data_IF_788464976783
#
_entry.id   IF_788464976783
#
_cell.length_a   1.000
_cell.length_b   1.000
_cell.length_c   1.000
_cell.angle_alpha   90.00
_cell.angle_beta   90.00
_cell.angle_gamma   90.00
#
_symmetry.space_group_name_H-M   'P 1'
#
loop_
_entity.id
_entity.type
_entity.pdbx_description
1 polymer ?
#
# COMPACT_ATOMS: atom_id res chain seq x y z
N UNK A 1 90.25 44.85 -15.21
CA UNK A 1 89.52 44.29 -15.91
C UNK A 1 89.55 44.12 -17.05
N UNK A 2 89.90 42.36 -17.39
CA UNK A 2 90.83 42.24 -18.51
C UNK A 2 90.17 42.12 -19.91
N UNK A 3 90.53 41.98 -20.91
CA UNK A 3 89.96 42.22 -22.24
C UNK A 3 89.16 40.79 -22.32
N UNK A 4 89.81 39.80 -22.29
CA UNK A 4 89.77 38.61 -22.17
C UNK A 4 88.00 38.11 -21.71
N UNK A 5 88.16 38.99 -20.04
CA UNK A 5 86.53 38.94 -19.72
C UNK A 5 85.69 39.66 -20.30
N UNK A 6 85.47 40.60 -20.89
CA UNK A 6 84.78 41.46 -21.39
C UNK A 6 84.10 40.52 -23.02
N UNK A 7 85.57 39.52 -23.58
CA UNK A 7 85.21 38.83 -24.92
C UNK A 7 84.44 37.85 -24.76
N UNK A 8 84.68 37.27 -23.44
CA UNK A 8 84.02 36.34 -22.94
C UNK A 8 82.43 36.68 -22.65
N UNK A 9 81.80 37.51 -22.09
CA UNK A 9 80.70 38.03 -21.91
C UNK A 9 80.17 38.51 -23.08
N UNK A 10 80.71 39.31 -23.78
CA UNK A 10 80.40 39.08 -25.08
C UNK A 10 79.54 38.12 -26.04
N UNK A 11 80.74 36.94 -25.82
CA UNK A 11 80.32 35.65 -26.26
C UNK A 11 78.92 35.22 -26.00
N UNK A 12 79.38 34.92 -24.39
CA UNK A 12 77.95 34.77 -23.95
C UNK A 12 76.73 35.07 -24.01
N UNK A 13 76.79 36.40 -24.38
CA UNK A 13 75.61 37.10 -24.44
C UNK A 13 75.04 37.14 -26.04
N UNK A 14 76.05 36.62 -26.91
CA UNK A 14 75.37 36.02 -28.01
C UNK A 14 74.78 34.87 -28.40
N UNK A 15 75.04 33.69 -27.59
CA UNK A 15 74.40 32.95 -27.88
C UNK A 15 72.53 32.60 -27.06
N UNK A 16 72.32 33.75 -25.91
CA UNK A 16 70.77 33.71 -25.48
C UNK A 16 70.09 34.62 -26.96
N UNK A 17 70.27 34.13 -27.84
CA UNK A 17 70.25 35.20 -29.24
C UNK A 17 68.67 34.52 -29.92
N UNK A 18 68.19 33.24 -29.97
CA UNK A 18 67.55 32.34 -30.79
C UNK A 18 66.61 31.58 -30.11
N UNK A 19 65.94 32.30 -28.87
CA UNK A 19 64.09 31.93 -28.36
C UNK A 19 63.68 31.60 -30.07
N UNK A 20 63.20 30.06 -30.72
CA UNK A 20 61.82 30.16 -31.45
C UNK A 20 60.83 30.88 -30.55
N UNK A 21 60.05 31.50 -31.56
CA UNK A 21 58.71 32.44 -30.93
C UNK A 21 57.86 31.11 -31.28
N UNK A 22 57.42 29.97 -30.55
CA UNK A 22 56.61 28.84 -30.10
C UNK A 22 55.16 29.87 -30.58
N UNK A 23 53.93 28.99 -31.46
CA UNK A 23 53.07 29.83 -31.58
C UNK A 23 52.04 29.49 -30.46
N UNK A 24 52.07 30.58 -29.31
CA UNK A 24 50.85 30.53 -28.24
C UNK A 24 49.92 29.93 -28.68
N UNK A 25 49.24 28.72 -29.35
CA UNK A 25 47.89 28.79 -29.55
C UNK A 25 47.43 28.33 -28.10
N UNK A 26 45.57 28.42 -28.37
CA UNK A 26 44.95 27.87 -27.31
C UNK A 26 44.59 26.24 -27.21
N UNK A 27 45.38 26.07 -26.09
CA UNK A 27 45.19 24.66 -26.01
C UNK A 27 43.58 23.71 -25.79
N UNK A 28 42.62 24.73 -25.13
CA UNK A 28 41.69 24.00 -25.22
C UNK A 28 40.66 24.20 -26.45
N UNK A 29 41.02 25.16 -27.33
CA UNK A 29 40.32 25.29 -28.61
C UNK A 29 41.03 25.34 -30.02
N UNK A 30 42.05 24.96 -30.04
CA UNK A 30 43.20 25.27 -31.26
C UNK A 30 44.50 23.63 -30.95
N UNK A 31 44.94 23.81 -32.11
CA UNK A 31 46.17 22.86 -32.51
C UNK A 31 47.27 23.66 -33.22
N UNK A 32 48.51 23.02 -33.26
CA UNK A 32 49.55 24.03 -33.80
C UNK A 32 49.72 22.49 -34.91
N UNK A 33 49.47 23.08 -36.27
CA UNK A 33 49.88 22.76 -37.98
C UNK A 33 50.76 23.46 -38.39
N UNK A 34 51.67 22.78 -39.33
CA UNK A 34 52.98 23.94 -40.03
C UNK A 34 53.10 25.07 -39.12
N UNK A 35 53.08 25.34 -37.86
CA UNK A 35 53.76 26.64 -37.01
C UNK A 35 52.49 27.48 -37.30
N UNK A 36 51.45 27.40 -36.98
CA UNK A 36 50.09 28.11 -37.38
C UNK A 36 49.56 27.08 -36.45
N UNK A 37 48.75 28.21 -35.68
CA UNK A 37 47.08 27.83 -34.66
C UNK A 37 46.37 27.70 -35.81
N UNK A 38 45.16 26.91 -35.55
CA UNK A 38 44.12 25.63 -36.47
C UNK A 38 43.51 25.68 -35.54
N UNK A 39 41.97 26.46 -35.33
CA UNK A 39 40.66 25.76 -35.25
C UNK A 39 40.44 24.51 -35.11
N UNK A 40 39.50 23.79 -33.95
CA UNK A 40 39.40 22.92 -33.37
C UNK A 40 37.58 22.69 -33.96
N UNK A 41 37.04 21.44 -33.72
CA UNK A 41 35.20 21.28 -33.79
C UNK A 41 35.10 21.21 -32.44
N UNK A 42 33.94 22.35 -31.74
CA UNK A 42 33.52 22.16 -30.52
C UNK A 42 33.19 21.11 -30.38
N UNK A 43 32.85 20.69 -28.82
CA UNK A 43 31.47 19.71 -28.20
C UNK A 43 30.71 19.63 -29.04
N UNK A 44 30.28 17.90 -28.92
CA UNK A 44 28.90 17.82 -29.94
C UNK A 44 29.08 17.82 -31.01
N UNK A 45 30.37 18.12 -31.95
CA UNK A 45 31.16 17.94 -33.27
C UNK A 45 31.76 17.54 -33.45
N UNK A 46 31.95 16.55 -34.75
CA UNK A 46 33.43 16.29 -35.33
C UNK A 46 33.72 16.92 -36.72
N UNK A 47 35.23 16.94 -36.83
CA UNK A 47 35.79 17.62 -38.48
C UNK A 47 35.55 17.30 -39.49
N UNK A 48 34.39 17.40 -40.13
CA UNK A 48 34.44 17.03 -41.86
C UNK A 48 34.83 17.11 -42.26
N UNK A 49 36.17 18.87 -42.40
CA UNK A 49 36.66 18.76 -43.67
C UNK A 49 38.08 19.89 -42.73
N UNK A 50 39.42 19.42 -42.81
CA UNK A 50 40.82 20.20 -42.17
C UNK A 50 40.71 21.55 -43.28
N UNK A 51 40.34 22.67 -42.59
CA UNK A 51 40.84 24.29 -43.15
C UNK A 51 40.66 24.80 -41.76
N UNK A 52 42.31 25.25 -41.43
CA UNK A 52 42.97 25.91 -40.26
C UNK A 52 42.24 26.97 -39.44
N UNK A 53 41.49 27.89 -40.60
CA UNK A 53 40.64 29.45 -40.01
C UNK A 53 39.41 28.98 -40.29
N UNK A 54 38.54 27.93 -40.82
CA UNK A 54 37.21 27.74 -40.76
C UNK A 54 36.85 25.97 -40.92
N UNK A 55 36.97 25.59 -40.19
CA UNK A 55 36.86 24.24 -40.22
C UNK A 55 35.80 23.79 -40.20
N UNK A 56 35.39 22.80 -40.99
CA UNK A 56 33.85 22.17 -41.30
C UNK A 56 33.39 21.32 -40.55
N UNK A 57 32.68 21.96 -39.58
CA UNK A 57 32.21 20.58 -38.07
C UNK A 57 31.09 20.55 -38.49
N UNK A 58 30.52 19.01 -38.39
CA UNK A 58 29.24 18.79 -37.98
C UNK A 58 28.69 17.91 -37.06
N UNK A 59 28.09 18.11 -36.45
CA UNK A 59 26.99 17.84 -35.64
C UNK A 59 27.15 16.17 -35.38
N UNK A 60 26.96 15.35 -34.26
CA UNK A 60 27.58 14.15 -34.04
C UNK A 60 25.86 13.46 -34.29
N UNK A 61 26.09 12.48 -34.86
CA UNK A 61 24.91 11.37 -34.83
C UNK A 61 24.21 11.24 -33.57
N UNK A 62 22.81 9.79 -33.45
CA UNK A 62 22.75 9.68 -32.30
C UNK A 62 23.22 8.19 -31.74
N UNK A 63 23.03 8.33 -30.47
CA UNK A 63 24.09 7.69 -30.17
C UNK A 63 25.75 7.89 -30.05
N UNK A 64 25.63 9.00 -30.42
CA UNK A 64 27.06 9.68 -30.46
C UNK A 64 27.22 10.68 -29.19
N UNK A 65 28.55 10.89 -29.04
CA UNK A 65 29.20 12.24 -28.64
C UNK A 65 30.33 12.75 -28.96
N UNK A 66 30.75 13.72 -28.34
CA UNK A 66 32.38 14.51 -28.79
C UNK A 66 32.36 15.60 -27.75
N UNK A 67 32.91 14.92 -26.50
CA UNK A 67 33.01 16.05 -24.95
C UNK A 67 33.85 17.18 -25.08
N UNK A 68 34.99 17.10 -25.73
CA UNK A 68 36.18 18.14 -25.92
C UNK A 68 36.24 18.80 -27.20
N UNK A 69 36.81 19.61 -27.66
CA UNK A 69 37.37 20.62 -28.95
C UNK A 69 38.14 19.11 -29.30
N UNK A 70 37.80 19.32 -30.74
CA UNK A 70 38.23 17.87 -31.63
C UNK A 70 38.70 18.06 -33.38
N UNK A 71 39.91 17.49 -33.14
CA UNK A 71 40.17 17.04 -34.82
C UNK A 71 40.02 15.96 -35.59
N UNK A 72 38.95 15.41 -34.62
CA UNK A 72 38.52 14.03 -35.11
C UNK A 72 37.43 14.21 -36.00
N UNK A 73 37.59 13.40 -37.41
CA UNK A 73 36.34 13.08 -38.16
C UNK A 73 35.13 12.30 -37.99
N UNK A 74 34.87 11.71 -36.85
CA UNK A 74 33.83 10.67 -36.11
C UNK A 74 33.97 11.35 -34.50
N UNK A 75 32.33 11.31 -34.46
CA UNK A 75 32.09 11.67 -32.87
C UNK A 75 32.06 9.81 -32.36
N UNK A 76 32.57 9.85 -30.82
CA UNK A 76 32.51 8.84 -30.08
C UNK A 76 31.21 8.21 -29.89
N UNK A 77 31.03 6.91 -30.03
CA UNK A 77 29.96 6.25 -29.43
C UNK A 77 29.17 5.98 -28.16
N UNK A 78 28.54 6.78 -27.70
CA UNK A 78 27.75 6.06 -26.29
C UNK A 78 27.60 4.86 -25.94
N UNK A 79 28.23 4.41 -24.61
CA UNK A 79 27.82 3.06 -23.97
C UNK A 79 26.64 2.58 -23.75
N UNK A 80 26.53 1.17 -24.11
CA UNK A 80 25.32 0.69 -23.89
C UNK A 80 24.94 0.07 -22.71
N UNK A 81 23.96 0.95 -21.99
CA UNK A 81 23.84 0.06 -20.96
C UNK A 81 22.85 -1.06 -20.50
N UNK A 82 23.25 -2.00 -20.79
CA UNK A 82 22.80 -3.58 -20.33
C UNK A 82 21.63 -3.53 -19.66
N UNK A 83 20.13 -3.55 -20.03
CA UNK A 83 19.03 -3.70 -19.40
C UNK A 83 18.92 -5.17 -18.91
N UNK A 84 19.89 -6.18 -19.03
CA UNK A 84 19.73 -7.39 -18.46
C UNK A 84 20.59 -7.17 -16.82
N UNK A 85 21.66 -6.57 -16.90
CA UNK A 85 21.88 -6.27 -15.68
C UNK A 85 21.88 -5.00 -15.10
N UNK A 86 20.41 -4.81 -15.30
CA UNK A 86 19.87 -3.52 -14.18
C UNK A 86 19.95 -2.60 -14.68
N UNK A 87 20.79 -1.75 -15.54
CA UNK A 87 20.86 -0.72 -16.38
C UNK A 87 19.68 0.13 -16.70
N UNK A 88 19.63 1.47 -16.90
CA UNK A 88 19.03 2.21 -17.45
C UNK A 88 19.31 3.03 -18.50
N UNK A 89 19.14 3.48 -19.75
CA UNK A 89 19.32 4.14 -20.53
C UNK A 89 18.93 5.57 -20.72
N UNK A 90 19.75 6.43 -20.22
CA UNK A 90 19.66 7.74 -20.14
C UNK A 90 19.05 8.23 -21.66
N UNK A 91 18.35 9.12 -21.40
CA UNK A 91 17.18 9.75 -22.67
C UNK A 91 16.93 10.90 -22.20
N UNK A 92 17.14 12.25 -22.99
CA UNK A 92 17.61 11.65 -24.74
C UNK A 92 19.28 11.25 -24.46
N UNK A 93 19.85 10.95 -25.29
CA UNK A 93 21.53 10.62 -25.47
C UNK A 93 22.18 12.11 -25.10
N UNK A 94 23.25 12.57 -24.84
CA UNK A 94 24.01 14.07 -24.72
C UNK A 94 24.63 13.35 -26.17
N UNK A 95 24.80 14.50 -26.72
CA UNK A 95 26.14 14.82 -27.97
C UNK A 95 27.30 15.50 -27.30
N UNK A 96 27.06 15.99 -26.70
CA UNK A 96 28.23 17.01 -25.45
C UNK A 96 29.00 16.17 -24.80
N UNK A 97 28.61 15.49 -23.98
CA UNK A 97 29.17 14.18 -22.87
C UNK A 97 28.94 12.99 -23.10
N UNK A 98 29.44 11.84 -22.21
CA UNK A 98 29.74 10.57 -22.50
C UNK A 98 28.40 10.42 -21.74
N UNK A 99 27.27 9.59 -21.63
CA UNK A 99 26.89 9.37 -20.63
C UNK A 99 26.80 8.66 -19.76
N UNK A 100 26.36 8.37 -18.62
CA UNK A 100 26.70 6.88 -17.33
C UNK A 100 25.25 6.66 -17.55
N UNK A 101 25.42 4.60 -17.90
CA UNK A 101 24.84 3.90 -16.97
C UNK A 101 24.33 4.01 -15.32
N UNK A 102 23.31 4.33 -15.31
CA UNK A 102 22.49 4.28 -13.53
C UNK A 102 21.72 2.82 -13.56
N UNK A 103 21.62 2.46 -12.35
CA UNK A 103 21.16 1.23 -12.56
C UNK A 103 19.39 1.81 -12.20
N UNK A 104 18.47 0.67 -12.67
CA UNK A 104 17.15 0.85 -12.55
C UNK A 104 16.88 1.36 -10.81
N UNK A 105 15.05 1.98 -10.69
CA UNK A 105 14.97 2.03 -9.72
C UNK A 105 14.76 0.83 -8.67
N UNK A 106 14.91 0.48 -7.19
CA UNK A 106 15.02 -0.49 -6.77
C UNK A 106 16.67 -1.91 -6.81
N UNK A 107 17.28 -0.79 -7.66
CA UNK A 107 18.87 -1.54 -7.86
C UNK A 107 20.16 -0.63 -7.62
N UNK A 108 21.22 -1.33 -6.94
CA UNK A 108 22.51 -0.58 -6.62
C UNK A 108 23.06 -1.30 -7.59
N UNK A 109 24.97 -0.27 -7.86
CA UNK A 109 25.94 -0.98 -8.21
C UNK A 109 26.39 -2.06 -7.06
N UNK A 110 26.49 -3.33 -7.50
CA UNK A 110 26.55 -4.47 -6.67
C UNK A 110 28.52 -4.51 -6.41
N UNK A 111 29.32 -3.36 -7.05
CA UNK A 111 30.89 -3.15 -6.73
C UNK A 111 31.06 -1.36 -7.13
N UNK A 112 31.80 -1.42 -6.71
CA UNK A 112 32.67 0.85 -7.48
C UNK A 112 32.80 0.38 -8.72
N UNK A 113 32.73 -0.66 -9.19
CA UNK A 113 33.16 -0.48 -10.71
C UNK A 113 31.81 -0.79 -11.78
N UNK A 114 30.68 -0.91 -10.97
CA UNK A 114 29.17 -0.61 -11.18
C UNK A 114 29.13 -1.61 -12.55
N UNK A 115 29.49 -2.62 -12.53
CA UNK A 115 29.65 -3.86 -13.35
C UNK A 115 28.11 -4.29 -13.66
N UNK A 116 27.49 -4.91 -12.57
CA UNK A 116 26.13 -4.75 -12.45
C UNK A 116 25.05 -4.40 -11.80
N UNK A 117 23.92 -3.84 -12.01
CA UNK A 117 23.12 -3.71 -10.66
C UNK A 117 22.38 -4.86 -10.00
N UNK A 118 22.03 -4.96 -8.71
CA UNK A 118 21.59 -5.89 -7.92
C UNK A 118 20.26 -5.32 -6.99
N UNK A 119 19.17 -5.77 -6.93
CA UNK A 119 18.11 -5.49 -5.74
C UNK A 119 18.51 -4.88 -4.71
N UNK A 120 17.61 -3.55 -4.03
CA UNK A 120 18.05 -3.02 -2.87
C UNK A 120 17.50 -4.28 -1.54
N UNK A 121 17.93 -4.62 -0.79
CA UNK A 121 17.66 -5.08 0.60
C UNK A 121 15.84 -4.39 0.90
N UNK A 122 15.51 -5.42 0.91
CA UNK A 122 14.00 -5.14 1.36
C UNK A 122 13.60 -5.62 2.60
N UNK A 123 12.86 -4.58 3.18
CA UNK A 123 12.56 -4.16 4.86
C UNK A 123 10.96 -5.14 4.54
N UNK A 124 11.23 -6.09 5.98
CA UNK A 124 10.18 -6.82 6.47
C UNK A 124 8.87 -6.30 6.74
N UNK A 125 7.94 -6.90 7.13
CA UNK A 125 6.80 -6.24 8.30
C UNK A 125 7.60 -6.15 9.03
N UNK A 126 7.42 -4.83 10.36
CA UNK A 126 8.24 -4.93 11.70
C UNK A 126 9.56 -3.95 11.22
N UNK A 127 10.19 -3.50 10.39
CA UNK A 127 10.95 -2.67 9.72
C UNK A 127 11.02 -2.02 8.69
N UNK A 128 11.15 -0.64 8.59
CA UNK A 128 11.83 0.35 7.49
C UNK A 128 13.06 0.54 6.94
N UNK A 129 13.49 1.07 5.77
CA UNK A 129 14.36 2.00 5.19
C UNK A 129 14.82 2.98 6.23
N UNK A 130 15.75 2.64 7.28
CA UNK A 130 16.44 3.94 7.72
C UNK A 130 17.07 4.43 6.95
N UNK A 131 17.63 4.03 5.61
CA UNK A 131 18.47 4.44 4.58
C UNK A 131 17.99 3.77 3.48
N UNK A 132 17.18 4.72 3.09
CA UNK A 132 16.67 4.68 1.46
C UNK A 132 17.46 4.25 0.07
N UNK A 133 18.14 3.30 -0.56
CA UNK A 133 18.90 3.04 -0.99
C UNK A 133 18.70 3.76 -2.25
N UNK A 134 20.00 4.02 -3.07
CA UNK A 134 20.40 4.77 -4.12
C UNK A 134 21.10 4.01 -5.54
N UNK A 135 21.15 4.53 -6.59
CA UNK A 135 21.75 4.12 -7.58
C UNK A 135 23.58 3.40 -7.25
N UNK A 136 24.06 4.04 -5.76
CA UNK A 136 25.42 3.22 -5.96
C UNK A 136 25.35 2.71 -4.27
N UNK A 137 24.33 2.77 -3.65
CA UNK A 137 24.14 2.22 -2.39
C UNK A 137 23.10 1.29 -1.61
N UNK A 138 23.14 0.42 -0.89
CA UNK A 138 21.59 -0.62 -0.21
C UNK A 138 21.24 0.23 0.76
N UNK A 139 19.70 -0.10 0.11
CA UNK A 139 18.70 0.45 1.30
C UNK A 139 19.16 -0.42 3.00
N UNK A 140 19.36 0.36 4.06
CA UNK A 140 19.82 0.09 5.22
C UNK A 140 18.42 -0.38 5.79
N UNK A 141 17.64 -1.35 6.64
CA UNK A 141 16.46 -1.56 7.04
C UNK A 141 16.79 -1.45 8.45
N UNK A 142 15.92 -0.85 9.20
CA UNK A 142 16.31 -0.88 11.04
C UNK A 142 14.85 -1.02 11.61
N UNK A 143 14.36 -1.64 12.82
CA UNK A 143 13.14 -2.27 13.53
C UNK A 143 12.59 -0.98 13.70
N UNK A 144 11.21 -1.15 13.58
CA UNK A 144 10.32 0.26 13.66
C UNK A 144 10.36 0.46 14.98
N UNK A 145 10.24 1.76 15.28
CA UNK A 145 10.69 2.28 16.82
C UNK A 145 9.13 2.48 17.53
N UNK A 146 9.32 2.09 18.87
CA UNK A 146 7.54 1.63 19.40
C UNK A 146 6.93 3.76 19.53
N UNK A 147 5.56 3.16 19.04
CA UNK A 147 4.64 4.04 18.53
C UNK A 147 4.76 3.93 17.20
N UNK A 148 5.46 3.22 16.00
CA UNK A 148 5.62 3.14 14.77
C UNK A 148 4.95 1.83 14.14
N UNK A 149 4.85 1.21 13.03
CA UNK A 149 4.64 0.01 12.51
C UNK A 149 5.14 0.24 11.29
N UNK A 150 5.14 -1.04 10.14
CA UNK A 150 5.40 -1.39 8.69
C UNK A 150 4.72 -2.95 8.89
N UNK A 151 3.68 -2.71 8.19
CA UNK A 151 3.00 -3.91 7.41
C UNK A 151 3.33 -4.21 6.05
N UNK A 152 3.91 -3.41 5.62
CA UNK A 152 3.80 -4.07 3.71
C UNK A 152 5.90 -4.31 4.12
N UNK A 153 5.88 -4.88 2.73
CA UNK A 153 7.60 -5.15 2.22
C UNK A 153 8.11 -4.53 1.05
N UNK A 154 8.52 -4.22 1.23
CA UNK A 154 9.41 -3.53 -0.01
C UNK A 154 10.68 -2.46 1.02
N UNK A 155 11.62 -2.06 -0.05
CA UNK A 155 12.63 -1.63 -0.08
C UNK A 155 13.07 -0.15 0.15
N UNK A 156 11.86 0.34 0.23
CA UNK A 156 11.17 1.73 0.19
C UNK A 156 10.16 2.40 1.49
N UNK A 157 10.45 0.95 2.20
CA UNK A 157 9.38 0.97 3.43
C UNK A 157 9.46 1.98 4.61
N UNK A 158 8.33 2.58 4.58
CA UNK A 158 8.35 3.49 6.23
C UNK A 158 7.50 2.96 7.00
N UNK A 159 8.27 3.20 8.76
CA UNK A 159 7.67 3.22 9.69
C UNK A 159 6.53 4.66 9.90
N UNK A 160 5.30 3.87 10.08
CA UNK A 160 4.34 4.99 10.13
C UNK A 160 3.63 5.35 11.71
N UNK A 161 3.68 5.86 12.11
CA UNK A 161 3.24 6.33 13.37
C UNK A 161 1.69 5.25 13.72
N UNK A 162 1.37 4.77 14.55
CA UNK A 162 0.45 4.55 15.06
C UNK A 162 -0.54 5.13 15.22
N UNK A 163 -1.68 5.08 14.74
CA UNK A 163 -3.46 5.65 14.46
C UNK A 163 -3.68 5.92 15.82
N UNK A 164 -3.73 7.21 16.33
CA UNK A 164 -4.35 8.25 17.37
C UNK A 164 -5.89 7.94 17.37
N UNK A 165 -6.34 7.64 17.93
CA UNK A 165 -8.01 7.44 18.21
C UNK A 165 -8.42 8.92 18.33
N UNK A 166 -10.03 8.69 17.56
CA UNK A 166 -10.79 10.33 17.04
C UNK A 166 -11.09 10.46 19.25
N UNK A 167 -11.59 11.67 19.53
CA UNK A 167 -12.04 12.16 20.80
C UNK A 167 -12.91 10.96 21.18
N UNK A 168 -13.40 10.54 21.98
CA UNK A 168 -13.92 9.56 22.83
C UNK A 168 -13.97 7.98 21.92
N UNK A 169 -13.68 8.01 21.37
CA UNK A 169 -13.13 6.55 21.42
C UNK A 169 -11.75 5.77 22.38
N UNK A 170 -11.39 5.06 22.33
CA UNK A 170 -10.17 4.47 22.88
C UNK A 170 -9.56 3.40 22.12
N UNK A 171 -8.44 3.46 22.56
CA UNK A 171 -7.61 2.31 21.79
C UNK A 171 -7.78 0.95 22.59
N UNK A 172 -8.52 -0.31 21.78
CA UNK A 172 -8.96 -1.22 21.65
C UNK A 172 -7.79 -2.62 21.98
N UNK A 173 -7.12 -2.40 21.06
CA UNK A 173 -5.62 -3.66 20.91
C UNK A 173 -4.30 -2.47 20.35
N UNK A 174 -3.75 -2.50 21.43
CA UNK A 174 -1.97 -1.67 21.02
C UNK A 174 -1.74 -2.22 19.94
N UNK A 175 -1.01 -1.19 19.04
CA UNK A 175 -0.41 -1.65 17.95
C UNK A 175 0.85 -1.72 17.88
N UNK A 176 1.64 -2.59 17.48
CA UNK A 176 2.73 -3.27 17.59
C UNK A 176 3.77 -2.65 16.08
N UNK A 177 4.95 -3.27 15.98
CA UNK A 177 6.15 -2.78 14.95
C UNK A 177 5.38 -3.42 13.65
N UNK A 178 4.49 -4.43 13.54
CA UNK A 178 3.75 -5.07 12.51
C UNK A 178 2.38 -4.47 12.04
N UNK A 179 1.97 -3.77 13.29
CA UNK A 179 0.51 -3.80 13.34
C UNK A 179 -0.27 -2.09 14.03
N UNK A 180 -1.32 -1.77 13.20
CA UNK A 180 -1.54 -0.51 13.84
C UNK A 180 -2.50 -0.45 15.53
N UNK A 181 -2.65 0.56 16.04
CA UNK A 181 -4.18 0.71 17.00
C UNK A 181 -4.96 0.34 16.10
N UNK A 182 -6.08 -0.42 17.05
CA UNK A 182 -7.53 -0.41 16.63
C UNK A 182 -8.00 0.58 17.60
N UNK A 183 -9.06 1.13 16.63
CA UNK A 183 -9.97 2.01 17.77
C UNK A 183 -11.19 2.06 18.38
N UNK A 184 -11.66 1.56 19.93
CA UNK A 184 -12.88 0.64 20.11
C UNK A 184 -13.72 1.81 20.06
N UNK A 185 -15.02 1.28 20.19
CA UNK A 185 -16.64 2.58 20.33
C UNK A 185 -16.05 3.44 21.89
N UNK A 186 -16.84 4.29 21.82
CA UNK A 186 -17.38 4.79 22.85
C UNK A 186 -17.91 4.33 24.25
N UNK A 187 -17.08 4.23 25.10
CA UNK A 187 -17.60 3.28 26.69
C UNK A 187 -18.55 4.36 26.85
N UNK A 188 -19.26 3.96 26.78
CA UNK A 188 -21.16 4.53 27.06
C UNK A 188 -21.54 3.83 28.56
N UNK A 189 -20.53 3.56 28.96
CA UNK A 189 -20.57 3.14 31.07
C UNK A 189 -21.69 3.65 31.42
N UNK A 190 -22.15 4.83 31.33
CA UNK A 190 -23.12 5.93 32.14
C UNK A 190 -24.29 5.81 31.48
N UNK A 191 -24.78 5.12 30.12
CA UNK A 191 -26.12 4.66 29.82
C UNK A 191 -26.03 3.44 30.49
N UNK A 192 -25.04 2.14 30.54
CA UNK A 192 -25.30 0.94 31.09
C UNK A 192 -25.97 1.42 32.38
N UNK A 193 -25.44 2.43 33.49
CA UNK A 193 -25.64 2.22 34.87
C UNK A 193 -26.53 3.33 34.87
N UNK A 194 -27.00 3.93 33.98
CA UNK A 194 -28.63 4.74 34.05
C UNK A 194 -29.91 3.50 33.61
N UNK A 195 -29.33 2.53 32.48
CA UNK A 195 -30.54 1.44 32.47
C UNK A 195 -30.52 0.16 33.26
N UNK A 196 -29.76 0.04 33.92
CA UNK A 196 -29.83 -0.77 35.30
C UNK A 196 -30.17 0.22 36.32
N UNK A 197 -30.19 1.41 36.58
CA UNK A 197 -30.38 2.35 37.57
C UNK A 197 -32.12 2.53 37.10
N UNK A 198 -32.40 2.80 35.63
CA UNK A 198 -34.47 2.93 35.42
C UNK A 198 -34.99 1.61 35.46
N UNK A 199 -34.30 0.14 35.41
CA UNK A 199 -34.99 -0.93 35.39
C UNK A 199 -35.08 -1.49 36.89
N UNK A 200 -34.04 -0.93 37.82
CA UNK A 200 -34.28 -1.07 39.20
C UNK A 200 -35.49 -0.24 40.00
N UNK A 201 -35.58 0.91 39.46
CA UNK A 201 -37.07 1.90 39.44
C UNK A 201 -38.28 1.57 39.10
N UNK A 202 -38.11 0.91 37.98
CA UNK A 202 -39.28 0.28 37.78
C UNK A 202 -39.81 -0.63 38.58
N UNK A 203 -39.03 -1.51 38.53
CA UNK A 203 -38.96 -2.85 39.46
C UNK A 203 -39.37 -2.27 40.75
N UNK A 204 -38.54 -1.34 41.67
CA UNK A 204 -39.31 -1.22 42.83
C UNK A 204 -40.40 -0.24 42.90
N UNK A 205 -41.03 0.35 41.99
CA UNK A 205 -42.69 0.73 41.63
C UNK A 205 -43.34 -0.58 41.37
N UNK A 206 -43.22 -1.09 40.81
CA UNK A 206 -44.18 -2.58 40.30
C UNK A 206 -44.07 -3.15 41.84
N UNK A 207 -43.22 -3.67 42.65
CA UNK A 207 -43.35 -4.15 43.71
C UNK A 207 -44.10 -3.23 44.43
N UNK A 208 -44.48 -1.99 45.10
CA UNK A 208 -44.40 -0.95 45.74
C UNK A 208 -46.47 -0.79 45.20
N UNK A 209 -46.48 -1.09 43.66
CA UNK A 209 -47.64 -1.33 43.61
C UNK A 209 -48.50 -2.41 43.63
N UNK A 210 -47.96 -3.56 44.02
CA UNK A 210 -47.78 -5.03 44.32
C UNK A 210 -48.60 -4.93 45.21
N UNK A 211 -47.45 -4.79 46.73
CA UNK A 211 -48.45 -4.25 47.57
C UNK A 211 -48.96 -3.64 48.38
N UNK A 212 -49.05 -2.24 47.73
CA UNK A 212 -50.43 -1.50 47.89
C UNK A 212 -51.60 -2.08 47.37
N UNK A 213 -52.11 -2.75 46.17
CA UNK A 213 -52.87 -3.49 46.05
C UNK A 213 -53.51 -4.96 46.99
N UNK A 214 -52.53 -5.44 47.25
CA UNK A 214 -52.31 -6.46 48.17
C UNK A 214 -52.95 -5.90 49.67
N UNK A 215 -52.31 -4.75 50.40
CA UNK A 215 -52.84 -4.18 51.33
C UNK A 215 -54.41 -4.15 50.99
N UNK A 216 -54.82 -3.35 50.02
CA UNK A 216 -56.59 -2.73 49.44
C UNK A 216 -56.98 -4.16 49.74
N UNK A 217 -56.84 -5.35 49.31
CA UNK A 217 -57.34 -6.65 49.08
C UNK A 217 -57.64 -7.14 50.23
N UNK A 218 -56.42 -7.40 51.20
CA UNK A 218 -56.59 -7.44 52.53
C UNK A 218 -57.65 -6.67 53.44
N UNK A 219 -57.86 -5.40 53.54
CA UNK A 219 -59.06 -4.66 53.56
C UNK A 219 -60.03 -4.50 53.36
N UNK A 220 -60.58 -5.08 52.14
CA UNK A 220 -61.99 -5.43 51.70
C UNK A 220 -61.97 -6.82 52.38
N UNK A 221 -61.22 -8.18 52.48
CA UNK A 221 -61.60 -8.96 53.35
C UNK A 221 -61.84 -8.90 54.58
N UNK A 222 -61.57 -7.83 55.36
CA UNK A 222 -62.42 -7.73 56.39
C UNK A 222 -63.62 -7.50 57.00
N UNK A 223 -64.14 -6.94 55.94
CA UNK A 223 -65.75 -6.21 55.82
C UNK A 223 -66.79 -7.09 55.99
N UNK A 224 -66.93 -8.61 55.65
CA UNK A 224 -67.88 -8.96 55.08
C UNK A 224 -67.91 -10.40 55.99
N UNK A 225 -68.87 -10.40 57.26
CA UNK A 225 -69.55 -11.39 58.10
C UNK A 225 -71.16 -11.58 57.83
N UNK A 226 -71.52 -12.73 57.34
CA UNK A 226 -72.97 -13.10 57.36
C UNK A 226 -73.44 -13.35 58.77
N UNK A 227 -74.82 -13.21 58.27
CA UNK A 227 -75.62 -14.03 59.65
C UNK A 227 -76.81 -14.67 58.76
N UNK A 228 -77.52 -15.95 59.56
CA UNK A 228 -78.55 -16.22 59.53
C UNK A 228 -79.59 -16.11 60.11
N UNK A 229 -80.83 -16.57 59.83
CA UNK A 229 -81.50 -17.85 60.17
C UNK A 229 -82.49 -18.54 59.05
N UNK A 230 -82.50 -20.14 58.93
CA UNK A 230 -83.42 -20.88 58.85
C UNK A 230 -84.37 -20.79 57.69
N UNK A 231 -85.40 -21.89 57.69
CA UNK A 231 -85.91 -22.94 58.59
C UNK A 231 -85.65 -24.51 58.58
N UNK A 232 -86.36 -25.45 58.87
CA UNK A 232 -86.39 -27.16 59.06
C UNK A 232 -86.79 -27.94 57.88
N UNK A 233 -86.94 -29.05 57.91
CA UNK A 233 -86.71 -30.20 58.46
C UNK A 233 -86.11 -31.31 58.06
N UNK A 234 -85.88 -32.62 59.19
CA UNK A 234 -86.22 -33.62 59.41
C UNK A 234 -86.05 -35.03 58.27
N UNK A 235 -85.66 -35.83 58.10
CA UNK A 235 -84.49 -36.77 59.21
C UNK A 235 -84.46 -38.07 58.34
N UNK A 236 -84.15 -38.99 58.91
CA UNK A 236 -83.42 -40.84 58.56
C UNK A 236 -83.63 -41.04 56.92
N UNK A 237 -82.41 -42.03 56.90
CA UNK A 237 -81.04 -42.83 57.74
C UNK A 237 -80.62 -43.55 56.48
N UNK A 238 -79.27 -44.56 57.24
CA UNK A 238 -78.92 -45.74 56.54
C UNK A 238 -78.69 -46.36 55.33
N UNK A 239 -77.41 -46.47 55.16
CA UNK A 239 -76.14 -47.33 54.85
C UNK A 239 -76.06 -47.72 53.17
N UNK A 240 -74.73 -48.07 52.89
CA UNK A 240 -74.22 -49.14 51.93
C UNK A 240 -74.07 -48.82 50.27
N UNK A 241 -72.62 -49.24 50.26
CA UNK A 241 -72.33 -49.82 48.44
C UNK A 241 -71.45 -48.36 47.50
N UNK A 242 -70.35 -48.69 47.68
CA UNK A 242 -69.49 -48.56 46.06
C UNK A 242 -69.61 -49.60 45.64
N UNK A 243 -69.60 -50.02 44.22
CA UNK A 243 -68.61 -49.29 43.38
C UNK A 243 -68.69 -49.38 42.01
N UNK A 244 -68.46 -49.02 40.62
CA UNK A 244 -68.38 -49.09 39.32
C UNK A 244 -69.80 -48.85 38.53
N UNK A 245 -68.91 -47.70 37.45
CA UNK A 245 -68.71 -47.60 36.37
C UNK A 245 -69.89 -48.78 35.36
N UNK A 246 -70.31 -49.05 33.98
CA UNK A 246 -69.51 -47.58 32.98
C UNK A 246 -70.22 -47.25 32.09
N UNK A 247 -69.61 -46.28 30.71
CA UNK A 247 -70.08 -46.10 29.41
C UNK A 247 -71.23 -44.77 29.37
N UNK A 248 -71.56 -44.27 27.64
CA UNK A 248 -70.43 -44.44 26.44
C UNK A 248 -71.01 -42.75 26.41
N UNK A 249 -69.98 -42.89 25.29
CA UNK A 249 -70.43 -42.01 23.95
C UNK A 249 -71.28 -40.93 23.65
N UNK A 250 -71.06 -39.56 22.91
CA UNK A 250 -69.74 -39.13 22.46
C UNK A 250 -69.50 -37.86 22.65
N UNK A 251 -69.34 -36.53 21.92
CA UNK A 251 -69.03 -36.27 20.67
C UNK A 251 -67.78 -35.13 20.81
N UNK A 252 -67.36 -34.50 19.56
CA UNK A 252 -66.05 -33.56 19.29
C UNK A 252 -67.11 -32.53 18.80
N UNK A 253 -66.42 -31.87 18.17
CA UNK A 253 -64.70 -30.71 17.63
C UNK A 253 -65.81 -29.42 17.73
N UNK A 254 -64.95 -28.32 18.48
CA UNK A 254 -63.47 -27.89 17.89
C UNK A 254 -62.91 -26.81 18.42
N UNK A 255 -61.91 -26.70 19.36
CA UNK A 255 -60.22 -26.31 18.24
C UNK A 255 -59.40 -25.82 19.33
N UNK A 256 -58.19 -26.57 18.88
CA UNK A 256 -56.43 -26.93 18.90
C UNK A 256 -55.95 -25.51 19.34
N UNK A 257 -54.94 -25.28 20.63
CA UNK A 257 -54.00 -26.32 20.27
C UNK A 257 -52.67 -26.52 21.44
N UNK A 258 -52.17 -27.70 21.44
CA UNK A 258 -51.73 -27.78 22.82
C UNK A 258 -50.95 -27.43 23.76
N UNK A 259 -50.62 -27.90 25.02
CA UNK A 259 -49.13 -27.56 25.49
C UNK A 259 -48.24 -28.59 24.94
N UNK A 260 -46.89 -28.00 24.81
CA UNK A 260 -45.64 -28.88 24.88
C UNK A 260 -44.97 -28.75 26.37
N UNK A 261 -44.20 -30.20 26.68
CA UNK A 261 -43.91 -30.55 28.17
C UNK A 261 -42.29 -30.12 28.00
N UNK A 262 -41.84 -30.50 29.65
CA UNK A 262 -40.30 -30.05 29.67
C UNK A 262 -39.67 -31.46 29.28
N UNK A 263 -38.57 -31.12 28.69
CA UNK A 263 -37.65 -32.08 28.96
C UNK A 263 -36.73 -32.03 30.22
N UNK A 264 -35.98 -33.04 30.90
CA UNK A 264 -35.62 -32.99 32.27
C UNK A 264 -34.26 -32.20 32.35
N UNK A 265 -33.91 -31.46 30.83
CA UNK A 265 -32.62 -30.63 31.52
C UNK A 265 -32.83 -29.26 30.86
N UNK A 266 -34.41 -28.53 30.47
CA UNK A 266 -34.43 -27.73 30.15
C UNK A 266 -34.09 -26.09 29.42
N UNK A 267 -33.88 -26.90 28.46
CA UNK A 267 -33.29 -25.64 26.93
C UNK A 267 -34.21 -25.67 26.32
N UNK A 268 -34.16 -24.26 25.53
CA UNK A 268 -35.31 -24.09 24.53
C UNK A 268 -34.48 -24.47 23.37
N UNK A 269 -34.89 -25.10 22.21
CA UNK A 269 -34.31 -25.14 20.74
C UNK A 269 -35.22 -24.67 19.70
N UNK A 270 -34.62 -23.60 19.54
CA UNK A 270 -35.30 -22.46 18.42
C UNK A 270 -34.82 -23.02 16.75
N UNK A 271 -35.94 -23.14 15.92
CA UNK A 271 -35.67 -24.02 14.53
C UNK A 271 -35.46 -22.96 13.43
N UNK A 272 -34.15 -23.11 13.29
CA UNK A 272 -33.70 -22.47 11.90
C UNK A 272 -34.08 -23.08 10.85
N UNK A 273 -34.40 -22.53 9.55
CA UNK A 273 -35.05 -23.11 7.94
C UNK A 273 -35.05 -21.91 7.22
N UNK A 274 -33.31 -22.27 6.49
CA UNK A 274 -32.90 -22.03 5.62
C UNK A 274 -31.79 -22.34 4.88
N UNK A 275 -31.57 -23.13 4.13
CA UNK A 275 -30.07 -23.65 3.08
C UNK A 275 -30.52 -23.52 1.92
N UNK A 276 -29.90 -22.13 1.64
CA UNK A 276 -29.40 -21.97 -0.24
C UNK A 276 -28.12 -23.32 -0.66
N UNK A 277 -27.95 -23.65 -1.81
CA UNK A 277 -27.19 -24.38 -2.52
C UNK A 277 -26.19 -23.89 -2.90
N UNK A 278 -24.93 -23.96 -2.12
CA UNK A 278 -23.71 -23.52 -3.39
C UNK A 278 -23.12 -24.82 -3.33
N UNK A 279 -22.71 -25.38 -4.61
CA UNK A 279 -21.82 -26.53 -5.30
C UNK A 279 -20.29 -26.33 -5.04
N UNK A 280 -19.65 -26.64 -3.92
CA UNK A 280 -18.32 -26.63 -4.27
C UNK A 280 -17.79 -27.57 -4.92
N UNK A 281 -16.98 -27.48 -5.86
CA UNK A 281 -16.05 -28.57 -6.95
C UNK A 281 -14.61 -28.28 -7.01
N UNK A 282 -13.91 -29.11 -6.39
CA UNK A 282 -12.32 -29.39 -6.42
C UNK A 282 -11.83 -30.34 -8.12
N UNK A 283 -10.56 -30.17 -7.22
CA UNK A 283 -9.58 -31.07 -8.70
C UNK A 283 -10.02 -30.71 -10.16
N UNK A 284 -8.64 -30.29 -10.76
CA UNK A 284 -7.59 -31.10 -10.54
C UNK A 284 -6.10 -30.41 -10.72
N UNK A 285 -5.20 -31.18 -10.72
CA UNK A 285 -3.38 -30.68 -11.32
C UNK A 285 -3.18 -31.28 -12.44
N UNK A 286 -2.64 -30.77 -13.25
CA UNK A 286 -1.70 -31.69 -14.10
C UNK A 286 -0.51 -30.75 -14.61
N UNK A 287 0.54 -31.16 -15.21
CA UNK A 287 1.92 -30.38 -14.74
C UNK A 287 2.05 -30.57 -17.17
N UNK A 288 2.99 -30.23 -17.31
CA UNK A 288 4.29 -30.41 -18.72
C UNK A 288 3.87 -28.92 -18.87
N UNK A 289 4.83 -27.94 -19.99
CA UNK A 289 5.82 -27.76 -20.41
C UNK A 289 6.37 -27.68 -21.83
N UNK A 290 7.58 -26.50 -22.13
CA UNK A 290 7.97 -26.37 -23.31
C UNK A 290 6.76 -26.09 -24.01
N UNK A 291 7.34 -25.16 -25.57
CA UNK A 291 8.35 -25.16 -26.30
C UNK A 291 8.37 -23.77 -26.60
N UNK A 292 9.43 -23.45 -27.31
CA UNK A 292 9.36 -21.99 -27.82
C UNK A 292 9.34 -22.29 -28.99
N UNK A 293 8.83 -20.84 -30.04
CA UNK A 293 9.55 -20.49 -31.48
C UNK A 293 8.83 -18.95 -31.70
N UNK A 294 9.67 -18.38 -32.52
CA UNK A 294 9.38 -16.97 -33.33
C UNK A 294 8.78 -17.06 -34.07
N UNK A 295 7.81 -16.19 -34.66
CA UNK A 295 8.14 -15.55 -35.96
C UNK A 295 7.55 -14.16 -36.10
N UNK A 296 7.28 -13.53 -36.92
CA UNK A 296 7.30 -11.95 -37.43
C UNK A 296 6.15 -11.93 -38.26
N UNK A 297 5.52 -11.09 -38.70
CA UNK A 297 5.02 -10.19 -39.72
C UNK A 297 4.03 -8.70 -39.07
N UNK A 298 4.71 -7.67 -40.27
CA UNK A 298 3.63 -6.57 -40.12
C UNK A 298 2.38 -5.94 -41.12
N UNK A 299 1.30 -5.83 -40.20
CA UNK A 299 0.54 -4.44 -41.46
C UNK A 299 -0.50 -4.19 -40.36
N UNK A 300 -0.03 -2.67 -40.05
CA UNK A 300 -2.16 -2.23 -39.99
C UNK A 300 -2.69 -2.07 -41.36
N UNK A 301 -3.87 -0.95 -41.31
CA UNK A 301 -4.61 -0.17 -40.27
C UNK A 301 -6.52 -0.68 -40.67
N UNK A 302 -7.12 0.28 -39.85
CA UNK A 302 -8.33 0.76 -39.93
C UNK A 302 -9.54 -0.42 -38.70
N UNK A 303 -9.68 0.23 -38.07
CA UNK A 303 -11.41 0.73 -38.03
C UNK A 303 -11.92 1.98 -36.59
N UNK A 304 -12.12 2.78 -36.98
CA UNK A 304 -13.02 4.10 -35.91
C UNK A 304 -12.96 5.17 -36.49
N UNK A 305 -14.18 5.93 -36.49
CA UNK A 305 -14.85 5.87 -35.02
C UNK A 305 -16.61 5.82 -35.27
N UNK A 306 -17.00 5.66 -33.80
CA UNK A 306 -18.25 6.53 -33.88
C UNK A 306 -18.71 7.40 -33.41
N UNK A 307 -19.61 8.37 -33.91
CA UNK A 307 -19.57 9.59 -33.20
C UNK A 307 -21.77 9.61 -33.29
N UNK A 308 -21.84 10.11 -31.80
CA UNK A 308 -23.38 10.43 -31.34
C UNK A 308 -23.70 11.96 -32.24
N UNK A 309 -24.77 12.00 -32.68
CA UNK A 309 -25.81 13.29 -32.70
C UNK A 309 -26.49 13.36 -31.90
N UNK A 310 -26.63 14.89 -31.31
CA UNK A 310 -27.30 15.11 -30.15
C UNK A 310 -27.73 16.72 -31.17
N UNK A 311 -29.25 17.08 -30.99
CA UNK A 311 -29.61 18.47 -32.07
C UNK A 311 -29.68 19.42 -31.30
N UNK A 312 -29.87 20.47 -31.89
CA UNK A 312 -29.69 21.84 -31.36
C UNK A 312 -31.30 21.96 -30.80
N UNK A 313 -30.88 22.85 -29.58
CA UNK A 313 -32.56 23.84 -29.69
C UNK A 313 -31.79 25.25 -29.58
N UNK A 314 -32.71 26.04 -30.25
CA UNK A 314 -32.56 27.74 -29.77
C UNK A 314 -33.85 28.11 -29.44
N UNK A 315 -33.27 29.07 -28.20
CA UNK A 315 -34.09 30.11 -28.13
C UNK A 315 -33.55 31.12 -26.92
#
# INVERSE_FOLDING_TARGET
MDFKFIALLILIGSFMGMTVAQASCDPETQYEEEGQCCLMCKPGTSMSTKDCKNPRCQSCPDNHYQDKYTTENKCLLQPYCDRNKNFEDPFPKSKTQKSICECKVGFHCSSKDCITCVEHTVCQPGYGAKVIGNKSQDTECEKCPDGTFNNNTSWDAHCRKWTECETGYHVEEKGTHTTDNTCGLPRRGHIIVISIISVMAVITVVILVLLYRGCIKQRTKRYFKPLHPEEKPTCTETTLNMPLTPEENEDDPSHELSSEGFTEKGNQVMQERGKEEIVSRQESQLESQFESQEDSQSMDPFYKPVQACTSAVES
#
